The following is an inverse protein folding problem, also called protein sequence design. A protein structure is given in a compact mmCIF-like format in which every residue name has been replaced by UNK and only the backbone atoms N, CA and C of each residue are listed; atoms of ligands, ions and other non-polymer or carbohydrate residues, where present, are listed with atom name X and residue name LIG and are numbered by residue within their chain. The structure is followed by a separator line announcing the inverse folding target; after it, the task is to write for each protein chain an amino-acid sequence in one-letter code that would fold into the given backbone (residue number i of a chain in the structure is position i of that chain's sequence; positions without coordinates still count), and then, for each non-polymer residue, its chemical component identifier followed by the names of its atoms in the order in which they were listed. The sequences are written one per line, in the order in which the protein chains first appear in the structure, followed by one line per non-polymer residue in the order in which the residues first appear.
data_IF_143284329516
#
_entry.id   IF_143284329516
#
_cell.length_a   1.000
_cell.length_b   1.000
_cell.length_c   1.000
_cell.angle_alpha   90.00
_cell.angle_beta   90.00
_cell.angle_gamma   90.00
#
_symmetry.space_group_name_H-M   'P 1'
#
loop_
_entity.id
_entity.type
_entity.pdbx_description
1 polymer ?
#
# COMPACT_ATOMS: atom_id res chain seq x y z
N UNK A 1 -18.16 8.60 -6.72
CA UNK A 1 -16.85 7.86 -7.24
C UNK A 1 -17.51 6.77 -8.37
N UNK A 2 -16.85 6.00 -9.34
CA UNK A 2 -17.11 5.37 -10.78
C UNK A 2 -17.61 4.02 -9.87
N UNK A 3 -18.96 3.69 -10.05
CA UNK A 3 -19.12 1.82 -9.65
C UNK A 3 -19.41 0.84 -10.79
N UNK A 4 -20.16 -0.31 -10.33
CA UNK A 4 -20.12 -1.12 -11.39
C UNK A 4 -21.56 -1.94 -10.72
N UNK A 5 -22.74 -1.57 -10.68
CA UNK A 5 -24.46 -2.15 -10.56
C UNK A 5 -24.61 -3.47 -10.91
N UNK A 6 -23.84 -4.23 -10.05
CA UNK A 6 -23.60 -5.92 -10.66
C UNK A 6 -25.21 -6.54 -10.03
N UNK A 7 -26.08 -5.54 -9.33
CA UNK A 7 -27.90 -5.98 -8.79
C UNK A 7 -28.35 -5.63 -9.67
N UNK A 8 -28.26 -4.69 -10.83
CA UNK A 8 -29.59 -4.20 -11.84
C UNK A 8 -30.25 -5.53 -12.78
N UNK A 9 -29.19 -6.53 -12.56
CA UNK A 9 -30.07 -7.96 -13.47
C UNK A 9 -29.40 -8.97 -12.84
N UNK A 10 -29.69 -10.27 -12.85
CA UNK A 10 -29.20 -11.54 -12.95
C UNK A 10 -28.41 -11.68 -13.65
N UNK A 11 -27.27 -12.39 -13.36
CA UNK A 11 -26.22 -13.47 -14.23
C UNK A 11 -25.48 -11.99 -14.93
N UNK A 12 -25.10 -10.62 -14.25
CA UNK A 12 -24.32 -9.73 -14.85
C UNK A 12 -23.03 -10.64 -15.07
N UNK A 13 -22.57 -10.16 -16.30
CA UNK A 13 -21.45 -10.38 -16.72
C UNK A 13 -20.11 -9.56 -16.31
N UNK A 14 -19.06 -11.17 -15.82
CA UNK A 14 -17.74 -10.83 -15.06
C UNK A 14 -17.25 -10.79 -16.30
N UNK A 15 -15.95 -9.65 -17.24
CA UNK A 15 -15.28 -9.50 -17.88
C UNK A 15 -13.79 -8.66 -17.25
N UNK A 16 -12.93 -8.93 -18.24
CA UNK A 16 -11.62 -8.49 -18.13
C UNK A 16 -11.60 -6.90 -17.88
N UNK A 17 -12.51 -6.57 -18.48
CA UNK A 17 -13.17 -5.00 -18.22
C UNK A 17 -13.96 -4.49 -16.88
N UNK A 18 -14.75 -5.18 -16.70
CA UNK A 18 -15.50 -4.95 -15.52
C UNK A 18 -14.61 -5.12 -14.16
N UNK A 19 -13.73 -6.09 -14.21
CA UNK A 19 -12.56 -6.31 -13.22
C UNK A 19 -11.20 -5.47 -13.24
N UNK A 20 -11.18 -5.38 -14.69
CA UNK A 20 -10.29 -3.76 -14.49
C UNK A 20 -11.08 -2.36 -14.18
N UNK A 21 -12.13 -2.65 -14.18
CA UNK A 21 -12.54 -1.09 -13.52
C UNK A 21 -12.79 -1.20 -11.78
N UNK A 22 -12.69 -2.52 -11.63
CA UNK A 22 -12.52 -2.74 -10.13
C UNK A 22 -11.39 -2.07 -9.58
N UNK A 23 -10.59 -2.74 -10.04
CA UNK A 23 -9.18 -2.20 -9.89
C UNK A 23 -8.87 -0.83 -9.80
N UNK A 24 -9.15 0.02 -11.37
CA UNK A 24 -9.22 1.24 -11.44
C UNK A 24 -9.77 2.31 -10.19
N UNK A 25 -10.75 1.17 -9.60
CA UNK A 25 -11.83 2.38 -8.85
C UNK A 25 -10.77 2.00 -7.04
N UNK A 26 -10.23 0.81 -6.99
CA UNK A 26 -9.69 1.05 -5.67
C UNK A 26 -8.39 1.96 -5.74
N UNK A 27 -7.65 1.62 -6.91
CA UNK A 27 -6.52 2.80 -6.98
C UNK A 27 -6.66 4.04 -6.88
N UNK A 28 -7.98 4.64 -7.45
CA UNK A 28 -7.80 5.79 -7.27
C UNK A 28 -8.48 6.08 -5.85
N UNK A 29 -9.17 5.43 -5.36
CA UNK A 29 -9.34 5.48 -3.27
C UNK A 29 -7.69 5.32 -2.90
N UNK A 30 -6.93 4.61 -3.37
CA UNK A 30 -5.53 4.64 -2.67
C UNK A 30 -5.08 5.94 -2.82
N UNK A 31 -5.10 6.20 -3.97
CA UNK A 31 -4.62 8.10 -4.00
C UNK A 31 -4.49 9.10 -3.05
N UNK A 32 -5.55 8.73 -2.05
CA UNK A 32 -5.89 9.23 -1.03
C UNK A 32 -4.70 9.45 -0.10
N UNK A 33 -4.39 8.76 -0.26
CA UNK A 33 -2.78 8.44 0.21
C UNK A 33 -2.03 9.45 0.21
N UNK A 34 -1.77 10.17 -0.58
CA UNK A 34 -1.08 11.56 -1.37
C UNK A 34 -1.41 12.62 -0.18
N UNK A 35 -2.32 12.66 0.39
CA UNK A 35 -2.74 13.44 1.08
C UNK A 35 -1.89 14.20 2.46
N UNK A 36 -1.39 12.61 2.94
CA UNK A 36 -0.22 12.76 3.79
C UNK A 36 1.52 13.16 3.56
N UNK A 37 1.66 13.30 2.15
CA UNK A 37 2.67 13.15 1.40
C UNK A 37 3.33 12.51 0.42
N UNK A 38 4.37 12.41 -0.57
CA UNK A 38 4.79 10.93 -0.96
C UNK A 38 5.56 10.17 -0.32
N UNK A 39 6.15 10.48 0.84
CA UNK A 39 7.43 9.39 1.40
C UNK A 39 6.73 9.25 3.18
N UNK A 40 6.04 8.59 3.61
CA UNK A 40 5.57 8.33 4.87
C UNK A 40 5.40 7.15 5.70
N UNK A 41 5.23 7.00 6.61
CA UNK A 41 4.39 6.11 7.22
C UNK A 41 2.95 6.42 7.68
N UNK A 42 1.96 5.60 6.97
CA UNK A 42 0.47 5.50 7.33
C UNK A 42 0.03 4.61 8.40
N UNK A 43 0.37 3.86 8.88
CA UNK A 43 -0.09 3.36 10.41
C UNK A 43 0.79 2.01 10.28
N UNK A 44 0.70 1.41 11.57
CA UNK A 44 1.79 0.68 12.16
C UNK A 44 3.56 0.85 12.13
N UNK A 45 4.13 -0.05 11.60
CA UNK A 45 5.39 -0.50 11.83
C UNK A 45 5.97 0.56 12.87
N UNK A 46 5.34 0.00 13.93
CA UNK A 46 6.02 0.73 15.55
C UNK A 46 7.66 0.03 15.77
N UNK A 47 8.32 1.04 16.07
CA UNK A 47 9.92 0.56 16.44
C UNK A 47 9.87 0.91 18.33
N UNK A 48 10.26 -0.73 18.27
CA UNK A 48 10.97 -1.09 19.65
C UNK A 48 12.30 -0.70 20.30
N UNK A 49 12.68 -0.31 19.24
CA UNK A 49 14.47 0.07 19.71
C UNK A 49 15.25 -0.86 18.59
N UNK A 50 14.82 -2.23 18.49
CA UNK A 50 14.85 -3.85 17.86
C UNK A 50 14.11 -3.91 16.74
N UNK A 51 13.27 -4.58 16.77
CA UNK A 51 12.43 -4.44 15.68
C UNK A 51 11.45 -3.34 15.31
N UNK A 52 10.59 -3.62 13.88
CA UNK A 52 9.54 -2.65 13.85
C UNK A 52 8.56 -3.47 13.40
N UNK A 53 7.45 -3.48 14.02
CA UNK A 53 6.46 -4.26 13.20
C UNK A 53 5.62 -3.94 11.96
N UNK A 54 5.15 -4.69 11.52
CA UNK A 54 3.97 -4.64 9.81
C UNK A 54 3.33 -3.45 10.13
N UNK A 55 2.83 -3.16 9.02
CA UNK A 55 2.16 -1.32 9.20
C UNK A 55 1.78 -1.23 7.25
N UNK A 56 1.72 -0.33 6.79
CA UNK A 56 1.12 0.28 6.23
C UNK A 56 2.25 1.72 5.66
N UNK A 57 2.83 1.56 4.56
CA UNK A 57 4.19 2.60 4.08
C UNK A 57 3.97 3.40 2.58
N UNK A 58 3.94 4.71 2.31
CA UNK A 58 3.68 5.18 1.15
C UNK A 58 5.01 5.44 0.94
N UNK A 59 5.52 5.16 -0.27
CA UNK A 59 6.96 5.58 -1.07
C UNK A 59 6.62 5.68 -2.24
N UNK A 60 6.95 7.16 -2.46
CA UNK A 60 7.19 7.78 -4.53
C UNK A 60 5.37 7.90 -4.53
N UNK A 61 4.55 8.12 -3.05
CA UNK A 61 3.26 8.16 -3.68
C UNK A 61 2.33 6.87 -3.58
N UNK A 62 2.89 5.10 -3.13
CA UNK A 62 2.86 4.16 -3.83
C UNK A 62 2.43 3.65 -2.27
N UNK A 63 1.01 3.19 -2.43
CA UNK A 63 0.58 3.09 -0.76
C UNK A 63 0.57 0.89 -0.56
N UNK A 64 1.85 0.93 0.03
CA UNK A 64 2.54 -0.43 -0.05
C UNK A 64 2.49 -1.10 1.52
N UNK A 65 2.33 -2.60 1.34
CA UNK A 65 2.06 -2.95 2.87
C UNK A 65 3.55 -3.07 3.38
N UNK A 66 3.86 -2.77 4.31
CA UNK A 66 5.36 -3.03 5.00
C UNK A 66 5.43 -4.44 5.96
N UNK A 67 6.51 -5.00 5.32
CA UNK A 67 6.89 -6.33 6.32
C UNK A 67 7.94 -6.16 7.34
N UNK A 68 7.34 -5.93 8.33
CA UNK A 68 8.18 -5.70 9.94
C UNK A 68 9.27 -6.68 10.09
N UNK A 69 10.10 -6.39 11.14
CA UNK A 69 11.37 -7.51 10.96
C UNK A 69 12.11 -6.63 11.85
N UNK A 70 13.50 -7.19 12.37
CA UNK A 70 14.87 -6.41 12.60
C UNK A 70 14.89 -4.95 12.11
N UNK A 71 15.24 -4.15 12.71
CA UNK A 71 15.25 -2.71 12.34
C UNK A 71 16.48 -2.59 11.53
N UNK A 72 16.42 -2.00 10.43
CA UNK A 72 17.27 -1.66 9.77
C UNK A 72 17.89 -0.01 9.40
N UNK A 73 18.74 0.53 8.63
CA UNK A 73 19.09 1.79 8.27
C UNK A 73 18.13 1.85 6.86
N UNK A 74 17.95 0.88 5.69
CA UNK A 74 17.30 0.99 4.54
C UNK A 74 16.12 0.27 4.64
N UNK A 75 15.00 0.85 3.31
CA UNK A 75 13.93 -0.47 2.71
C UNK A 75 14.15 -0.64 1.57
N UNK A 76 13.67 -1.19 0.96
CA UNK A 76 13.64 -1.58 0.00
C UNK A 76 11.76 -1.95 -1.20
N UNK A 77 11.45 -2.26 -1.93
CA UNK A 77 10.47 -2.55 -2.61
C UNK A 77 10.38 -3.51 -3.30
N UNK A 78 9.87 -4.69 -2.74
CA UNK A 78 10.19 -5.82 -3.69
C UNK A 78 9.21 -6.40 -3.82
N UNK A 79 9.37 -6.61 -5.01
CA UNK A 79 8.46 -7.22 -6.38
C UNK A 79 8.35 -9.00 -6.94
N UNK A 80 7.68 -9.62 -6.27
CA UNK A 80 7.28 -10.78 -6.62
C UNK A 80 6.00 -10.97 -7.56
N UNK A 81 6.19 -11.90 -8.67
CA UNK A 81 5.05 -12.44 -9.26
C UNK A 81 4.93 -13.84 -9.30
N UNK A 82 3.63 -14.24 -9.40
CA UNK A 82 2.87 -15.98 -9.54
C UNK A 82 2.16 -16.05 -10.68
N UNK A 83 2.63 -17.30 -11.01
CA UNK A 83 1.59 -17.90 -12.71
C UNK A 83 0.73 -18.21 -12.20
N UNK A 84 -0.06 -18.27 -12.96
CA UNK A 84 -1.59 -19.04 -12.63
C UNK A 84 -1.56 -19.94 -13.80
N UNK A 85 -1.87 -21.18 -13.71
CA UNK A 85 -2.13 -22.00 -14.95
C UNK A 85 -3.37 -22.74 -14.69
N UNK A 86 -4.48 -22.06 -15.59
CA UNK A 86 -6.10 -22.85 -15.85
C UNK A 86 -6.32 -23.15 -17.28
N UNK A 87 -6.78 -24.68 -17.24
CA UNK A 87 -7.63 -24.93 -18.91
C UNK A 87 -6.11 -25.25 -19.56
N UNK A 88 -5.14 -25.80 -19.14
CA UNK A 88 -3.96 -25.68 -20.01
C UNK A 88 -3.53 -24.81 -20.49
N UNK A 89 -3.68 -23.85 -19.91
CA UNK A 89 -2.65 -22.22 -20.60
C UNK A 89 -2.21 -21.95 -19.64
N UNK A 90 -0.80 -21.14 -19.40
CA UNK A 90 -0.11 -20.47 -18.53
C UNK A 90 -0.43 -18.66 -18.74
N UNK A 91 -0.80 -19.06 -17.78
CA UNK A 91 -0.48 -17.05 -17.57
C UNK A 91 0.66 -16.38 -16.80
N UNK A 92 1.76 -15.99 -17.45
CA UNK A 92 3.07 -15.75 -16.65
C UNK A 92 2.57 -14.55 -15.68
N UNK A 93 3.20 -13.85 -14.88
CA UNK A 93 2.96 -12.80 -13.76
C UNK A 93 1.67 -12.43 -13.62
N UNK A 94 1.03 -13.76 -13.59
CA UNK A 94 -0.99 -13.34 -13.01
C UNK A 94 -0.74 -12.50 -11.99
N UNK A 95 -0.04 -12.28 -10.97
CA UNK A 95 -0.11 -12.16 -9.62
C UNK A 95 1.25 -11.42 -9.69
N UNK A 96 0.54 -9.98 -9.25
CA UNK A 96 2.04 -9.03 -9.13
C UNK A 96 1.76 -9.00 -7.52
N UNK A 97 3.23 -8.73 -6.35
CA UNK A 97 2.92 -8.98 -5.14
C UNK A 97 3.98 -7.72 -5.23
N UNK A 98 4.35 -6.33 -4.08
CA UNK A 98 4.58 -5.62 -4.19
C UNK A 98 4.82 -5.25 -2.62
N UNK A 99 5.52 -5.57 -1.69
CA UNK A 99 5.73 -5.26 -0.39
C UNK A 99 7.03 -4.22 0.06
N UNK A 100 6.78 -3.55 1.28
CA UNK A 100 8.57 -2.90 1.61
C UNK A 100 8.68 -3.48 2.52
N UNK A 101 10.03 -3.67 2.56
CA UNK A 101 10.86 -4.24 3.63
C UNK A 101 12.20 -3.74 4.38
N UNK A 102 13.19 -4.47 5.46
CA UNK A 102 14.04 -3.84 5.54
C UNK A 102 15.15 -4.52 4.63
N UNK A 103 15.74 -3.67 4.06
CA UNK A 103 17.06 -4.33 3.25
C UNK A 103 18.61 -3.62 3.18
N UNK A 104 19.59 -4.25 3.48
CA UNK A 104 21.17 -3.53 3.81
C UNK A 104 21.08 -2.57 2.56
N UNK A 105 20.72 -3.26 1.58
CA UNK A 105 21.02 -2.44 -0.10
C UNK A 105 19.90 -1.53 -0.54
N UNK A 106 19.18 -1.30 0.14
CA UNK A 106 17.73 -0.54 0.05
C UNK A 106 18.06 0.80 -0.72
N UNK A 107 17.13 1.22 -1.34
CA UNK A 107 16.97 2.60 -2.52
C UNK A 107 16.61 3.47 -0.88
N UNK A 108 15.86 3.38 -0.17
CA UNK A 108 15.03 4.48 0.34
C UNK A 108 15.70 4.45 2.21
N UNK A 109 16.18 5.48 2.53
CA UNK A 109 16.97 5.49 4.06
C UNK A 109 15.13 5.71 4.81
N UNK A 110 15.78 4.43 5.67
CA UNK A 110 14.02 4.22 6.97
C UNK A 110 14.21 5.78 7.80
N UNK A 111 15.16 6.71 7.91
CA UNK A 111 14.71 7.69 8.51
C UNK A 111 13.93 8.98 8.14
N UNK A 112 13.92 8.73 6.49
CA UNK A 112 13.15 9.74 5.91
C UNK A 112 11.73 9.74 6.12
N UNK A 113 11.26 8.49 6.63
CA UNK A 113 9.75 8.04 6.67
C UNK A 113 9.38 8.47 8.23
N UNK A 114 8.38 8.97 8.22
CA UNK A 114 7.59 9.82 9.83
C UNK A 114 6.46 9.56 9.81
N UNK A 115 5.92 8.74 10.44
CA UNK A 115 4.45 8.70 10.97
C UNK A 115 3.50 9.72 10.81
N UNK A 116 2.70 9.99 9.89
CA UNK A 116 1.80 11.07 10.10
C UNK A 116 0.80 10.97 10.74
N UNK A 117 0.38 12.24 11.33
CA UNK A 117 -0.63 12.31 12.26
C UNK A 117 -2.10 11.91 12.12
N UNK A 118 -3.06 11.53 12.94
CA UNK A 118 -4.07 11.55 12.48
C UNK A 118 -4.70 13.47 12.25
N UNK A 119 -5.71 13.13 11.81
CA UNK A 119 -6.61 14.86 11.61
C UNK A 119 -6.84 15.60 13.00
N UNK A 120 -7.34 14.26 13.86
CA UNK A 120 -7.41 14.72 15.03
C UNK A 120 -6.43 15.20 15.92
N UNK A 121 -5.14 14.51 15.90
CA UNK A 121 -3.87 14.68 16.47
C UNK A 121 -3.89 15.84 15.93
N UNK A 122 -3.64 16.51 14.68
CA UNK A 122 -3.19 17.41 14.35
C UNK A 122 -3.78 18.66 14.89
N UNK A 123 -5.10 18.44 14.93
CA UNK A 123 -5.82 19.58 15.10
C UNK A 123 -5.62 19.82 16.89
N UNK A 124 -5.49 18.33 17.90
CA UNK A 124 -5.06 18.48 19.55
C UNK A 124 -3.23 19.70 19.66
N UNK A 125 -2.74 19.22 18.59
CA UNK A 125 -1.44 19.88 18.95
C UNK A 125 -1.21 21.34 17.94
N UNK A 126 -2.41 21.54 17.51
CA UNK A 126 -2.49 23.32 16.88
C UNK A 126 -3.27 23.73 17.87
N UNK A 127 -4.17 22.99 18.77
CA UNK A 127 -4.76 23.75 19.73
C UNK A 127 -3.74 23.86 21.18
N UNK A 128 -3.20 22.96 21.24
CA UNK A 128 -1.83 22.71 22.49
C UNK A 128 -1.10 24.37 21.96
N UNK A 129 -0.96 24.85 20.70
CA UNK A 129 -0.04 26.03 20.58
C UNK A 129 -0.46 27.41 21.08
N UNK A 130 -2.16 26.85 21.10
CA UNK A 130 -2.97 28.44 20.92
C UNK A 130 -3.09 28.80 22.35
#
# INVERSE_FOLDING_TARGET
MNNINFTAQDNFPLSNESMDMVQQMIKLTANMALSGGANYILSGCVDDGVNVSDGIIVINGELLPFQGGVKGDRITIQQTTQTLSAFGVSYPEAYIFRIAKFSSTGEFNWSDFVQVLTNQQLQQKVEAIT
#
